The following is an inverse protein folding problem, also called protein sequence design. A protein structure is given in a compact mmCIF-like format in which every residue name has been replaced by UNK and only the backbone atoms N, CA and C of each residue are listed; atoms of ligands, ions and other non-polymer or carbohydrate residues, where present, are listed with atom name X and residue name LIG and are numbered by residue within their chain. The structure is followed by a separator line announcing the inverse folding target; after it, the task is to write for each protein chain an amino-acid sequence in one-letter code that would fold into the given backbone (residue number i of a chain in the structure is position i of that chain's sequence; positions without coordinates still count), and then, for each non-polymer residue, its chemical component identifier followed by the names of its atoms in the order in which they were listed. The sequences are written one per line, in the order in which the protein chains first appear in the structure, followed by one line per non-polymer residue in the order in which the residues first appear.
data_IF_244856961052
#
_entry.id   IF_244856961052
#
_cell.length_a   1.000
_cell.length_b   1.000
_cell.length_c   1.000
_cell.angle_alpha   90.00
_cell.angle_beta   90.00
_cell.angle_gamma   90.00
#
_symmetry.space_group_name_H-M   'P 1'
#
loop_
_entity.id
_entity.type
_entity.pdbx_description
1 polymer ?
#
# COMPACT_ATOMS: atom_id res chain seq x y z
N UNK A 1 -31.46 -6.95 -5.46
CA UNK A 1 -30.48 -6.21 -5.81
C UNK A 1 -29.80 -5.30 -5.02
N UNK A 2 -28.63 -5.66 -5.10
CA UNK A 2 -27.95 -5.32 -4.28
C UNK A 2 -27.34 -4.03 -5.00
N UNK A 3 -28.19 -2.17 -4.27
CA UNK A 3 -27.74 -1.11 -4.67
C UNK A 3 -26.09 -0.96 -5.10
N UNK A 4 -25.71 -0.61 -6.03
CA UNK A 4 -24.23 0.07 -6.47
C UNK A 4 -23.76 0.98 -6.12
N UNK A 5 -22.94 0.63 -5.55
CA UNK A 5 -21.93 1.38 -4.54
C UNK A 5 -21.65 2.61 -5.18
N UNK A 6 -21.69 3.90 -4.41
CA UNK A 6 -22.24 5.21 -4.92
C UNK A 6 -20.47 5.67 -5.52
N UNK A 7 -21.14 6.78 -6.02
CA UNK A 7 -20.21 7.47 -7.13
C UNK A 7 -19.11 8.40 -6.15
N UNK A 8 -18.25 7.67 -6.47
CA UNK A 8 -16.89 8.35 -5.53
C UNK A 8 -15.98 9.63 -6.30
N UNK A 9 -15.53 9.33 -7.27
CA UNK A 9 -14.86 9.90 -8.47
C UNK A 9 -15.76 10.14 -9.77
N UNK A 10 -15.55 11.64 -10.17
CA UNK A 10 -16.28 12.16 -11.62
C UNK A 10 -15.07 12.22 -12.59
N UNK A 11 -15.34 11.90 -13.64
CA UNK A 11 -14.10 13.02 -15.21
C UNK A 11 -15.35 13.34 -15.79
N UNK A 12 -15.40 14.89 -15.77
CA UNK A 12 -15.65 16.22 -16.68
C UNK A 12 -14.84 15.97 -17.86
N UNK A 13 -16.23 16.55 -19.08
CA UNK A 13 -15.77 17.11 -20.01
C UNK A 13 -16.35 18.21 -20.83
N UNK A 14 -15.61 19.25 -20.68
CA UNK A 14 -16.61 20.46 -20.21
C UNK A 14 -17.52 20.65 -18.93
N UNK A 15 -18.70 20.86 -19.29
CA UNK A 15 -19.45 20.62 -17.89
C UNK A 15 -20.07 19.31 -18.00
N UNK A 16 -20.15 18.52 -19.18
CA UNK A 16 -20.25 16.90 -18.78
C UNK A 16 -19.84 16.13 -17.66
N UNK A 17 -20.27 15.34 -17.14
CA UNK A 17 -19.86 14.21 -16.43
C UNK A 17 -19.65 13.00 -17.34
N UNK A 18 -18.43 12.38 -17.77
CA UNK A 18 -18.46 12.00 -19.16
C UNK A 18 -17.82 10.39 -18.54
N UNK A 19 -17.23 10.23 -17.31
CA UNK A 19 -16.74 8.75 -16.35
C UNK A 19 -17.36 9.53 -14.83
N UNK A 20 -17.76 7.90 -14.67
CA UNK A 20 -17.66 8.16 -13.06
C UNK A 20 -16.92 6.77 -12.71
N UNK A 21 -16.46 6.69 -11.31
CA UNK A 21 -15.51 5.68 -10.71
C UNK A 21 -16.91 5.43 -9.64
N UNK A 22 -17.13 4.51 -9.13
CA UNK A 22 -17.73 3.55 -8.24
C UNK A 22 -17.04 3.04 -7.15
N UNK A 23 -17.37 3.08 -5.77
CA UNK A 23 -16.75 2.03 -4.94
C UNK A 23 -17.27 2.38 -3.36
N UNK A 24 -16.49 1.79 -2.45
CA UNK A 24 -16.47 1.80 -1.11
C UNK A 24 -15.50 2.19 -0.26
N UNK A 25 -15.53 3.07 0.89
CA UNK A 25 -14.59 3.14 1.95
C UNK A 25 -15.16 3.13 3.39
N UNK A 26 -14.11 2.97 4.13
CA UNK A 26 -14.37 3.48 5.65
C UNK A 26 -13.07 4.07 6.20
N UNK A 27 -13.73 5.01 7.11
CA UNK A 27 -12.70 5.90 8.04
C UNK A 27 -12.80 5.06 9.61
N UNK A 28 -11.99 4.30 10.38
CA UNK A 28 -12.35 3.78 11.44
C UNK A 28 -11.38 4.03 12.55
N UNK A 29 -11.84 4.55 13.70
CA UNK A 29 -10.93 4.72 14.89
C UNK A 29 -10.19 3.26 15.56
N UNK A 30 -9.35 3.86 15.94
CA UNK A 30 -8.68 2.79 16.94
C UNK A 30 -9.71 2.11 17.91
N UNK A 31 -10.51 2.46 18.17
CA UNK A 31 -11.54 1.78 19.13
C UNK A 31 -12.62 1.22 18.30
N UNK A 32 -12.65 0.71 17.14
CA UNK A 32 -13.36 0.20 16.20
C UNK A 32 -14.65 0.95 15.77
N UNK A 33 -14.81 2.34 16.22
CA UNK A 33 -15.42 3.00 16.00
C UNK A 33 -16.09 3.45 14.43
N UNK A 34 -16.72 3.31 13.44
CA UNK A 34 -16.81 3.71 12.08
C UNK A 34 -17.23 5.07 12.38
N UNK A 35 -16.36 6.07 11.86
CA UNK A 35 -16.20 7.76 11.52
C UNK A 35 -17.05 8.06 10.34
N UNK A 36 -17.06 7.11 9.35
CA UNK A 36 -17.34 7.69 8.21
C UNK A 36 -17.13 6.16 7.20
N UNK A 37 -18.38 5.64 6.51
CA UNK A 37 -18.68 4.83 5.57
C UNK A 37 -19.70 5.27 4.38
N UNK A 38 -18.93 4.53 2.99
CA UNK A 38 -20.27 4.50 2.01
C UNK A 38 -19.97 2.92 1.47
N UNK A 39 -20.84 2.69 0.48
CA UNK A 39 -20.82 1.71 -0.25
C UNK A 39 -20.80 0.20 0.44
N UNK A 40 -20.37 -0.79 0.20
CA UNK A 40 -20.18 -2.15 1.08
C UNK A 40 -19.23 -2.46 1.44
N UNK A 41 -19.20 -1.66 2.32
CA UNK A 41 -17.43 -2.27 3.40
C UNK A 41 -17.61 -3.21 3.73
N UNK A 42 -19.08 -4.29 4.16
CA UNK A 42 -18.15 -5.56 5.05
C UNK A 42 -18.04 -6.25 3.88
N UNK A 43 -18.20 -6.10 2.81
CA UNK A 43 -17.89 -7.13 1.34
C UNK A 43 -16.79 -7.38 1.76
N UNK A 44 -15.95 -8.60 1.98
CA UNK A 44 -14.76 -9.03 1.79
C UNK A 44 -13.99 -8.84 0.11
N UNK A 45 -12.66 -7.87 -0.12
CA UNK A 45 -12.04 -7.78 -1.08
C UNK A 45 -10.36 -8.10 -1.26
N UNK A 46 -9.94 -8.69 -1.82
CA UNK A 46 -8.37 -9.08 -1.84
C UNK A 46 -7.73 -7.09 -1.74
N UNK A 47 -7.59 -7.05 -1.04
CA UNK A 47 -6.29 -5.58 -0.90
C UNK A 47 -5.41 -5.60 -1.34
N UNK A 48 -4.84 -6.56 -1.68
CA UNK A 48 -3.46 -6.30 -2.90
C UNK A 48 -2.41 -6.19 -2.05
N UNK A 49 -1.56 -5.25 -2.91
CA UNK A 49 -0.22 -4.48 -2.10
C UNK A 49 -1.11 -3.21 -1.14
N UNK A 50 -2.13 -2.53 -0.60
CA UNK A 50 -2.04 -1.92 0.34
C UNK A 50 -2.13 -2.44 1.62
N UNK A 51 -1.66 -3.39 1.76
CA UNK A 51 -1.64 -4.23 3.41
C UNK A 51 -0.35 -4.95 3.70
N UNK A 52 0.65 -4.22 2.68
CA UNK A 52 1.96 -4.85 2.92
C UNK A 52 3.04 -4.50 4.16
N UNK A 53 2.35 -3.63 4.67
CA UNK A 53 3.06 -3.00 6.11
C UNK A 53 2.14 -4.21 6.90
N UNK A 54 1.16 -4.57 7.01
CA UNK A 54 0.49 -6.19 7.69
C UNK A 54 1.22 -7.50 7.25
N UNK A 55 1.82 -7.95 6.14
CA UNK A 55 2.91 -8.91 5.58
C UNK A 55 4.33 -8.90 6.00
N UNK A 56 4.50 -7.24 6.83
CA UNK A 56 5.82 -7.26 7.10
C UNK A 56 6.12 -7.39 8.99
N UNK A 57 5.10 -7.31 9.03
CA UNK A 57 4.90 -7.51 11.01
C UNK A 57 5.84 -8.67 11.20
N UNK A 58 5.43 -9.72 11.01
CA UNK A 58 6.61 -10.72 11.40
C UNK A 58 7.73 -10.46 11.30
N UNK A 59 8.49 -9.98 10.32
CA UNK A 59 9.64 -9.53 10.21
C UNK A 59 10.28 -8.74 11.46
N UNK A 60 9.69 -7.94 11.82
CA UNK A 60 10.23 -7.03 12.79
C UNK A 60 9.96 -8.14 14.39
N UNK A 61 8.39 -8.23 14.79
CA UNK A 61 7.86 -8.68 15.83
C UNK A 61 8.80 -9.83 16.26
N UNK A 62 9.02 -11.19 15.42
CA UNK A 62 10.04 -11.89 15.36
C UNK A 62 11.26 -11.80 15.85
N UNK A 63 11.68 -10.63 16.35
CA UNK A 63 13.09 -10.35 16.22
C UNK A 63 13.61 -10.02 15.22
N UNK A 64 13.82 -10.56 13.53
CA UNK A 64 14.31 -10.87 12.29
C UNK A 64 15.21 -9.41 12.40
N UNK A 65 14.11 -8.15 12.32
CA UNK A 65 14.55 -6.96 11.88
C UNK A 65 15.71 -6.44 12.83
N UNK A 66 15.88 -6.97 13.95
CA UNK A 66 17.04 -6.67 15.13
C UNK A 66 18.22 -7.42 14.89
N UNK A 67 18.09 -8.81 15.03
CA UNK A 67 19.44 -9.50 14.34
C UNK A 67 19.96 -9.83 13.43
N UNK A 68 19.38 -9.01 12.19
CA UNK A 68 19.67 -9.08 10.88
C UNK A 68 20.03 -7.34 10.59
N UNK A 69 19.90 -6.23 11.67
CA UNK A 69 20.01 -5.29 11.92
C UNK A 69 19.72 -4.07 10.66
N UNK A 70 18.77 -4.66 10.48
CA UNK A 70 17.35 -3.53 9.23
C UNK A 70 17.43 -2.85 9.92
N UNK A 71 17.98 -1.55 8.89
CA UNK A 71 17.68 0.20 9.17
C UNK A 71 16.24 0.41 8.67
N UNK A 72 15.64 1.29 8.73
CA UNK A 72 14.48 2.12 8.30
C UNK A 72 13.85 2.00 6.99
N UNK A 73 14.78 2.08 5.78
CA UNK A 73 14.93 2.37 4.51
C UNK A 73 14.71 0.52 3.92
N UNK A 74 15.12 -0.57 4.66
CA UNK A 74 14.86 -1.90 4.31
C UNK A 74 13.33 -2.13 4.99
N UNK A 75 12.99 -1.42 6.19
CA UNK A 75 11.45 -1.92 6.63
C UNK A 75 10.41 -1.21 5.77
N UNK A 76 11.02 0.23 5.24
CA UNK A 76 10.51 0.87 4.14
C UNK A 76 10.03 -0.07 2.80
N UNK A 77 11.28 -0.45 2.77
CA UNK A 77 11.14 -1.02 1.02
C UNK A 77 10.49 -2.92 1.21
N UNK A 78 10.80 -3.37 2.60
CA UNK A 78 9.38 -4.47 2.88
C UNK A 78 7.83 -3.87 2.66
N UNK A 79 7.39 -2.47 3.29
CA UNK A 79 6.28 -2.11 2.79
C UNK A 79 5.71 -2.04 0.84
N UNK A 80 6.92 -2.05 0.65
CA UNK A 80 7.04 -1.23 -1.02
C UNK A 80 6.16 -1.92 -1.79
N UNK A 81 5.79 -1.33 -2.68
CA UNK A 81 4.94 -1.17 -4.36
C UNK A 81 5.97 -0.38 -5.48
N UNK A 82 6.85 -0.74 -5.32
CA UNK A 82 7.86 0.53 -5.87
C UNK A 82 8.08 0.48 -7.29
N UNK A 83 8.04 1.31 -7.91
CA UNK A 83 8.57 1.50 -9.23
C UNK A 83 9.45 1.30 -10.18
N UNK A 84 9.87 0.55 -9.40
CA UNK A 84 11.36 -0.39 -10.37
C UNK A 84 12.46 0.30 -10.70
N UNK A 85 12.67 1.22 -9.90
CA UNK A 85 14.15 2.25 -9.94
C UNK A 85 15.39 1.50 -10.59
N UNK A 86 16.35 2.19 -10.24
CA UNK A 86 17.95 1.57 -10.24
C UNK A 86 17.91 1.72 -8.87
N UNK A 87 17.77 2.42 -8.01
CA UNK A 87 17.86 2.86 -6.18
C UNK A 87 17.46 1.67 -5.43
N UNK A 88 16.22 1.21 -6.43
CA UNK A 88 15.27 -0.01 -5.76
C UNK A 88 15.23 -1.28 -5.51
N UNK A 89 16.49 -1.69 -6.83
CA UNK A 89 16.71 -2.69 -7.41
C UNK A 89 18.32 -2.79 -6.98
N UNK A 90 18.78 -1.52 -6.37
CA UNK A 90 20.17 -1.52 -6.22
C UNK A 90 20.01 -2.22 -4.60
N UNK A 91 18.95 -1.39 -3.62
CA UNK A 91 18.77 -1.75 -2.14
C UNK A 91 18.30 -3.18 -1.83
N UNK A 92 17.53 -3.30 -2.97
CA UNK A 92 17.11 -5.32 -2.75
C UNK A 92 18.17 -5.70 -2.89
N UNK A 93 18.93 -6.01 -4.30
CA UNK A 93 20.14 -6.79 -4.67
C UNK A 93 21.27 -6.74 -3.02
N UNK A 94 21.57 -5.62 -2.56
CA UNK A 94 22.26 -5.08 -1.14
C UNK A 94 21.71 -6.06 -0.30
N UNK A 95 20.46 -5.60 0.13
CA UNK A 95 19.67 -6.90 1.00
C UNK A 95 19.68 -8.02 1.10
N UNK A 96 19.67 -8.64 -0.30
CA UNK A 96 19.66 -9.83 -0.44
C UNK A 96 21.08 -10.32 -0.38
N UNK A 97 22.20 -9.69 -1.07
CA UNK A 97 23.82 -10.11 -0.46
C UNK A 97 24.15 -10.25 1.07
N UNK A 98 23.40 -9.39 1.62
CA UNK A 98 23.58 -8.95 3.40
C UNK A 98 23.10 -10.62 3.72
N UNK A 99 21.87 -11.12 3.11
CA UNK A 99 21.59 -12.45 3.56
C UNK A 99 22.12 -13.58 3.18
N UNK A 100 23.24 -13.82 2.53
CA UNK A 100 23.82 -14.73 1.71
C UNK A 100 22.92 -15.26 0.34
N UNK A 101 22.40 -14.04 -0.17
CA UNK A 101 21.27 -14.83 -1.07
C UNK A 101 21.41 -13.63 -2.58
N UNK A 102 20.73 -14.09 -3.32
CA UNK A 102 20.20 -13.18 -4.77
C UNK A 102 19.15 -12.95 -5.19
N UNK A 103 19.41 -12.45 -6.78
CA UNK A 103 18.34 -12.23 -7.62
C UNK A 103 17.47 -13.81 -7.71
N UNK A 104 18.21 -14.81 -7.81
CA UNK A 104 17.71 -16.27 -7.90
C UNK A 104 16.81 -16.68 -6.88
N UNK A 105 17.19 -16.30 -5.93
CA UNK A 105 16.09 -16.39 -4.55
C UNK A 105 14.37 -16.14 -4.69
N UNK A 106 14.61 -14.88 -5.16
CA UNK A 106 13.55 -14.56 -5.16
C UNK A 106 12.33 -15.17 -6.59
N UNK A 107 11.03 -14.91 -6.08
CA UNK A 107 10.16 -15.69 -6.52
C UNK A 107 8.98 -15.30 -7.05
N UNK A 108 9.22 -13.53 -7.35
CA UNK A 108 8.36 -12.52 -7.52
C UNK A 108 8.14 -12.59 -9.00
N UNK A 109 8.92 -13.13 -10.03
CA UNK A 109 9.13 -13.02 -11.37
C UNK A 109 9.76 -11.53 -11.95
N UNK A 110 10.18 -11.55 -12.86
CA UNK A 110 10.47 -10.16 -13.63
C UNK A 110 9.59 -9.45 -13.81
N UNK A 111 10.16 -8.13 -13.83
CA UNK A 111 8.86 -6.06 -14.28
C UNK A 111 9.46 -5.59 -15.02
N UNK A 112 8.89 -5.12 -15.89
CA UNK A 112 9.68 -4.15 -16.65
C UNK A 112 9.52 -2.96 -15.52
N UNK A 113 9.77 -1.58 -15.74
CA UNK A 113 10.13 -0.91 -14.16
C UNK A 113 9.14 -0.06 -15.04
N UNK A 114 8.40 1.10 -13.85
CA UNK A 114 7.31 1.56 -14.57
C UNK A 114 8.41 2.90 -13.79
N UNK A 115 9.56 3.06 -13.36
CA UNK A 115 10.10 4.33 -13.24
C UNK A 115 10.98 4.04 -14.75
N UNK A 116 10.69 5.46 -15.62
CA UNK A 116 10.89 5.99 -16.85
C UNK A 116 12.28 5.32 -17.58
N UNK A 117 13.18 6.15 -16.14
CA UNK A 117 14.72 6.45 -16.57
C UNK A 117 15.59 4.87 -16.44
N UNK A 118 15.11 4.22 -15.69
CA UNK A 118 15.42 2.97 -15.36
C UNK A 118 14.74 1.87 -16.88
N UNK A 119 13.61 2.40 -17.15
CA UNK A 119 13.65 1.88 -18.24
C UNK A 119 13.51 1.95 -19.45
N UNK A 120 13.99 3.13 -19.75
CA UNK A 120 14.82 3.45 -21.03
C UNK A 120 16.56 3.24 -21.02
N UNK A 121 17.24 3.09 -19.58
CA UNK A 121 18.37 2.35 -19.74
C UNK A 121 18.36 1.18 -20.01
N UNK A 122 17.40 0.23 -19.76
CA UNK A 122 17.22 -0.96 -20.07
C UNK A 122 17.13 -1.46 -21.08
N UNK A 123 16.46 -0.92 -22.17
CA UNK A 123 16.29 -0.99 -23.18
C UNK A 123 17.82 -0.28 -24.28
N UNK A 124 18.41 0.84 -23.72
CA UNK A 124 19.21 1.18 -24.64
C UNK A 124 20.58 0.14 -24.17
N UNK A 125 20.73 -0.35 -23.40
CA UNK A 125 21.52 -1.34 -22.68
C UNK A 125 20.94 -3.01 -23.63
N UNK A 126 19.88 -3.35 -24.07
CA UNK A 126 19.41 -4.80 -24.59
C UNK A 126 19.39 -5.36 -23.06
N UNK A 127 19.80 -4.80 -21.76
CA UNK A 127 18.93 -6.17 -21.01
C UNK A 127 17.65 -6.07 -20.49
N UNK A 128 17.74 -7.51 -20.50
CA UNK A 128 16.17 -7.73 -19.93
C UNK A 128 16.05 -7.26 -18.32
N UNK A 129 14.42 -7.17 -18.25
CA UNK A 129 13.93 -6.58 -17.16
C UNK A 129 14.37 -7.68 -15.87
N UNK A 130 14.68 -7.32 -14.80
CA UNK A 130 14.99 -8.49 -13.69
C UNK A 130 13.96 -8.68 -12.58
N UNK A 131 14.04 -9.84 -12.05
CA UNK A 131 12.98 -9.55 -10.39
C UNK A 131 13.18 -8.88 -9.40
N UNK A 132 14.94 -8.04 -9.24
CA UNK A 132 15.13 -6.72 -8.91
C UNK A 132 13.77 -5.66 -8.87
N UNK A 133 13.63 -5.55 -9.66
CA UNK A 133 12.70 -4.67 -10.96
C UNK A 133 11.28 -4.49 -11.06
N UNK A 134 10.73 -5.75 -9.73
CA UNK A 134 9.23 -6.18 -9.60
C UNK A 134 8.99 -5.31 -8.51
N UNK A 135 7.78 -4.48 -8.25
CA UNK A 135 7.31 -3.69 -7.50
C UNK A 135 7.55 -4.49 -6.06
N UNK A 136 6.81 -5.45 -5.83
CA UNK A 136 7.27 -6.66 -4.74
C UNK A 136 8.76 -7.17 -4.21
N UNK A 137 9.75 -6.60 -4.60
CA UNK A 137 11.02 -7.51 -4.33
C UNK A 137 11.85 -6.95 -3.06
N UNK A 138 11.13 -6.34 -2.76
CA UNK A 138 11.86 -5.58 -1.36
C UNK A 138 10.93 -6.33 -0.45
N UNK A 139 9.44 -7.12 -0.48
CA UNK A 139 8.37 -7.25 0.05
C UNK A 139 9.32 -9.06 0.25
N UNK A 140 9.21 -9.34 -0.78
CA UNK A 140 9.94 -10.70 -1.34
C UNK A 140 11.33 -11.01 -0.52
N UNK A 141 12.60 -9.88 -0.29
CA UNK A 141 13.60 -9.90 0.30
C UNK A 141 12.99 -9.78 2.04
N UNK A 142 12.17 -9.32 2.50
CA UNK A 142 11.82 -9.34 3.86
C UNK A 142 11.37 -10.21 4.15
N UNK A 143 10.65 -11.31 3.18
CA UNK A 143 10.09 -12.63 3.39
C UNK A 143 11.14 -13.87 3.55
N UNK A 144 12.16 -13.62 2.65
CA UNK A 144 13.43 -14.05 2.66
C UNK A 144 14.13 -13.86 3.92
N UNK A 145 14.60 -12.50 4.45
CA UNK A 145 15.08 -12.15 5.55
C UNK A 145 14.10 -12.98 7.07
N UNK A 146 13.02 -12.82 6.66
CA UNK A 146 12.20 -14.05 7.66
C UNK A 146 12.95 -15.15 7.91
N UNK A 147 12.35 -15.95 6.81
CA UNK A 147 13.02 -17.40 6.70
C UNK A 147 13.89 -17.74 7.18
N UNK A 148 15.09 -16.67 6.92
CA UNK A 148 16.52 -17.26 7.38
C UNK A 148 16.53 -17.08 8.66
N UNK A 149 15.86 -15.94 9.59
CA UNK A 149 16.03 -15.72 10.72
C UNK A 149 14.77 -16.97 11.78
N UNK A 150 14.21 -17.44 11.25
CA UNK A 150 13.11 -18.56 11.47
C UNK A 150 13.97 -20.37 11.06
N UNK A 151 14.98 -19.97 10.52
CA UNK A 151 15.52 -21.42 10.02
C UNK A 151 14.82 -22.17 9.47
N UNK A 152 13.55 -21.70 8.42
CA UNK A 152 12.63 -22.13 7.46
C UNK A 152 13.47 -22.22 6.10
N UNK A 153 13.21 -23.16 5.13
CA UNK A 153 13.68 -22.91 3.68
C UNK A 153 13.35 -21.30 3.18
N UNK A 154 14.46 -21.40 2.10
CA UNK A 154 14.13 -20.21 1.48
C UNK A 154 13.45 -20.50 0.12
N UNK A 155 12.96 -21.66 -0.22
CA UNK A 155 12.67 -22.23 -1.37
C UNK A 155 10.75 -22.09 -1.22
N UNK A 156 10.28 -22.17 -1.92
CA UNK A 156 8.67 -22.12 -1.61
C UNK A 156 7.88 -21.15 -0.41
N UNK A 157 9.09 -19.94 -0.70
CA UNK A 157 8.68 -19.11 0.38
C UNK A 157 7.40 -18.33 0.24
N UNK A 158 6.44 -18.31 -1.13
CA UNK A 158 5.21 -18.05 -0.81
C UNK A 158 4.43 -19.17 -0.75
N UNK A 159 4.39 -20.04 -0.21
CA UNK A 159 3.59 -21.29 -0.47
C UNK A 159 2.80 -21.00 1.03
N UNK A 160 1.40 -20.89 0.48
CA UNK A 160 0.45 -20.80 1.91
C UNK A 160 1.13 -21.24 3.03
N UNK A 161 1.46 -22.60 3.36
CA UNK A 161 1.80 -23.56 4.26
C UNK A 161 2.88 -23.20 4.60
N UNK A 162 4.03 -22.27 3.56
CA UNK A 162 5.02 -22.01 4.54
C UNK A 162 5.25 -21.37 5.78
N UNK A 163 6.27 -21.37 6.89
CA UNK A 163 6.62 -20.66 8.01
C UNK A 163 5.99 -19.16 7.82
N UNK A 164 6.77 -18.72 6.68
CA UNK A 164 6.77 -17.25 6.37
C UNK A 164 5.27 -16.91 6.34
N UNK A 165 4.07 -17.62 5.74
CA UNK A 165 3.28 -16.82 5.06
C UNK A 165 1.94 -17.22 6.05
N UNK A 166 2.11 -18.08 6.92
CA UNK A 166 1.55 -18.63 8.48
C UNK A 166 1.57 -17.47 9.01
N UNK A 167 3.33 -17.18 9.16
CA UNK A 167 3.17 -16.06 10.40
C UNK A 167 2.39 -14.59 9.77
N UNK A 168 2.67 -14.42 8.33
CA UNK A 168 1.74 -12.95 7.82
C UNK A 168 0.23 -13.37 7.74
N UNK A 169 -0.26 -14.62 7.97
CA UNK A 169 -1.49 -14.77 7.90
C UNK A 169 -2.27 -14.48 9.20
N UNK A 170 -1.12 -15.02 10.03
CA UNK A 170 -1.85 -14.53 11.18
C UNK A 170 -1.76 -12.97 11.76
N UNK A 171 -0.80 -12.36 11.63
CA UNK A 171 -0.53 -11.05 11.63
C UNK A 171 -1.69 -10.35 10.97
N UNK A 172 -2.28 -10.56 9.90
CA UNK A 172 -3.32 -10.23 8.53
C UNK A 172 -4.92 -9.99 9.48
N UNK A 173 -4.64 -11.65 9.90
CA UNK A 173 -5.95 -12.11 10.86
C UNK A 173 -6.12 -11.17 12.13
N UNK A 174 -5.42 -11.10 12.73
CA UNK A 174 -5.18 -10.22 14.15
C UNK A 174 -5.34 -8.71 14.00
N UNK A 175 -4.66 -8.39 13.20
CA UNK A 175 -4.42 -6.80 12.68
C UNK A 175 -6.28 -6.18 11.90
N UNK A 176 -6.81 -7.36 11.31
CA UNK A 176 -8.02 -6.98 10.69
C UNK A 176 -9.31 -7.62 12.22
N UNK A 177 -9.07 -8.02 13.24
CA UNK A 177 -10.43 -8.57 14.23
C UNK A 177 -10.27 -10.28 14.07
N UNK A 178 -9.39 -10.94 13.21
CA UNK A 178 -10.35 -12.15 12.88
C UNK A 178 -9.87 -13.09 13.39
N UNK A 179 -9.65 -14.18 13.48
CA UNK A 179 -9.28 -15.65 14.05
C UNK A 179 -8.53 -16.35 12.63
N UNK A 180 -8.84 -15.86 11.52
CA UNK A 180 -8.26 -16.30 10.28
C UNK A 180 -8.24 -15.12 9.21
N UNK A 181 -7.81 -15.23 8.06
CA UNK A 181 -8.64 -14.48 7.01
C UNK A 181 -9.87 -15.29 6.44
N UNK A 182 -10.65 -14.59 5.82
CA UNK A 182 -11.77 -14.79 5.36
C UNK A 182 -11.52 -15.82 3.74
N UNK A 183 -10.11 -15.65 3.17
CA UNK A 183 -9.60 -17.08 2.16
C UNK A 183 -8.22 -16.20 1.73
N UNK A 184 -8.16 -16.50 0.59
CA UNK A 184 -6.70 -15.71 -0.02
C UNK A 184 -6.84 -16.10 -1.43
N UNK A 185 -5.98 -15.48 -2.39
CA UNK A 185 -5.69 -15.47 -3.91
C UNK A 185 -4.30 -15.73 -4.27
N UNK A 186 -3.93 -15.89 -5.04
CA UNK A 186 -1.89 -15.55 -5.30
C UNK A 186 -2.60 -14.59 -6.09
N UNK A 187 -1.58 -13.63 -5.61
CA UNK A 187 -0.89 -12.63 -5.98
C UNK A 187 -0.29 -12.44 -7.66
N UNK A 188 -0.39 -11.00 -7.78
CA UNK A 188 0.56 -11.16 -9.50
C UNK A 188 2.04 -11.17 -9.13
N UNK A 189 2.93 -11.07 -7.85
CA UNK A 189 4.32 -10.86 -7.39
C UNK A 189 3.92 -12.95 -6.86
N UNK A 190 3.15 -13.43 -6.74
CA UNK A 190 2.90 -15.28 -6.98
C UNK A 190 2.92 -15.21 -4.93
N UNK A 191 3.13 -14.22 -4.60
CA UNK A 191 2.66 -14.20 -2.54
C UNK A 191 1.22 -14.47 -2.78
N UNK A 192 0.91 -15.18 -1.32
CA UNK A 192 -0.54 -14.61 -1.13
C UNK A 192 -1.00 -13.54 -0.91
N UNK A 193 -2.72 -13.19 -1.27
CA UNK A 193 -3.26 -12.25 -0.95
C UNK A 193 -4.22 -12.30 0.20
N UNK A 194 -4.47 -12.00 0.78
CA UNK A 194 -5.71 -12.35 1.91
C UNK A 194 -6.89 -11.82 1.87
N UNK A 195 -7.87 -12.27 2.10
CA UNK A 195 -9.14 -11.24 2.08
C UNK A 195 -9.51 -10.95 3.15
N UNK A 196 -10.28 -9.54 3.48
CA UNK A 196 -10.61 -9.02 4.35
C UNK A 196 -12.10 -8.24 3.83
N UNK A 197 -12.88 -7.57 4.91
CA UNK A 197 -13.86 -6.94 4.84
C UNK A 197 -13.31 -5.40 4.90
N UNK A 198 -13.72 -4.52 3.47
CA UNK A 198 -13.11 -3.10 3.37
C UNK A 198 -12.81 -2.22 4.88
N UNK A 199 -13.96 -2.43 5.77
CA UNK A 199 -14.15 -1.49 7.32
C UNK A 199 -13.30 -2.47 8.27
N UNK A 200 -13.05 -3.80 7.83
CA UNK A 200 -11.82 -4.20 9.01
C UNK A 200 -10.46 -3.76 8.57
N UNK A 201 -9.97 -3.60 7.33
CA UNK A 201 -9.06 -3.14 6.90
C UNK A 201 -8.37 -1.71 7.17
N UNK A 202 -9.90 -0.65 7.25
CA UNK A 202 -9.88 0.35 8.15
C UNK A 202 -9.23 0.29 9.21
N UNK A 203 -10.09 -0.28 9.98
CA UNK A 203 -9.53 -0.95 11.08
C UNK A 203 -8.18 -1.43 12.01
N UNK A 204 -7.58 -1.99 10.57
CA UNK A 204 -6.24 -2.67 10.85
C UNK A 204 -5.65 -1.47 11.11
N UNK A 205 -5.88 -0.48 9.43
CA UNK A 205 -5.19 0.75 9.71
C UNK A 205 -5.14 1.53 10.93
N UNK A 206 -6.25 1.93 11.25
CA UNK A 206 -6.36 2.63 12.99
C UNK A 206 -5.27 1.78 13.96
N UNK A 207 -5.42 0.41 14.01
CA UNK A 207 -4.65 0.24 14.92
C UNK A 207 -3.20 0.34 14.90
N UNK A 208 -2.73 0.34 13.65
CA UNK A 208 -0.74 1.01 12.82
C UNK A 208 -1.03 2.08 13.40
N UNK A 209 -2.06 3.15 12.95
CA UNK A 209 -2.11 4.76 13.64
C UNK A 209 -1.58 5.06 14.75
N UNK A 210 -2.15 4.05 15.84
CA UNK A 210 -1.99 4.40 17.39
C UNK A 210 -1.70 2.85 17.80
N UNK A 211 -0.54 1.85 18.11
CA UNK A 211 -0.07 0.68 17.64
C UNK A 211 -0.63 0.36 19.57
N UNK A 212 -0.53 1.45 20.12
CA UNK A 212 -0.21 0.66 21.72
C UNK A 212 -2.02 1.20 22.11
N UNK A 213 -2.37 1.33 21.57
CA UNK A 213 -3.86 1.47 21.80
C UNK A 213 -4.77 0.02 21.12
N UNK A 214 -4.05 0.11 19.77
CA UNK A 214 -4.30 -0.87 18.84
C UNK A 214 -3.94 -2.47 18.80
N UNK A 215 -2.87 -2.59 19.42
CA UNK A 215 -2.05 -4.24 19.65
C UNK A 215 -1.81 -3.87 21.08
N UNK A 216 -0.77 -5.09 21.42
CA UNK A 216 -0.45 -5.65 22.24
C UNK A 216 1.01 -5.66 22.05
N UNK A 217 2.30 -5.81 22.93
CA UNK A 217 3.82 -6.44 22.96
C UNK A 217 4.40 -6.22 22.00
N UNK A 218 4.85 -6.95 21.22
CA UNK A 218 6.02 -6.98 20.47
C UNK A 218 5.11 -6.29 18.86
N UNK A 219 3.88 -6.92 18.58
CA UNK A 219 3.12 -6.55 17.57
C UNK A 219 2.94 -4.89 17.47
N UNK A 220 2.53 -3.96 18.51
CA UNK A 220 2.95 -2.94 18.85
C UNK A 220 3.70 -2.36 18.54
N UNK A 221 5.00 -2.55 19.23
CA UNK A 221 6.28 -2.01 18.71
C UNK A 221 6.87 -2.54 16.93
N UNK A 222 6.02 -3.15 16.32
CA UNK A 222 6.14 -3.55 15.41
C UNK A 222 5.41 -2.79 14.03
N UNK A 223 4.16 -2.81 14.41
CA UNK A 223 3.40 -2.08 13.50
C UNK A 223 3.98 -0.39 14.28
N UNK A 224 4.45 -0.12 14.88
CA UNK A 224 5.37 1.29 14.94
C UNK A 224 6.28 1.36 14.13
N UNK A 225 7.07 0.54 14.53
CA UNK A 225 8.08 0.44 13.94
C UNK A 225 8.46 1.07 12.19
N UNK A 226 7.52 -0.14 11.39
CA UNK A 226 7.36 0.17 10.41
C UNK A 226 6.08 1.23 10.04
N UNK A 227 5.28 1.41 10.60
CA UNK A 227 5.05 2.87 10.11
C UNK A 227 5.57 3.95 10.26
N UNK A 228 6.75 4.19 10.89
CA UNK A 228 7.51 5.12 11.03
C UNK A 228 8.68 5.36 10.38
N UNK A 229 9.35 3.88 9.58
CA UNK A 229 10.04 4.06 8.92
C UNK A 229 9.24 3.96 7.22
N UNK A 230 8.36 3.63 6.94
CA UNK A 230 7.29 3.85 5.74
C UNK A 230 7.39 5.99 5.79
N UNK A 231 7.24 5.88 6.98
CA UNK A 231 6.52 8.04 7.33
C UNK A 231 7.83 8.57 6.90
N UNK A 232 9.34 7.94 7.56
CA UNK A 232 10.25 8.75 7.28
C UNK A 232 11.47 8.50 5.73
N UNK A 233 11.36 7.04 5.42
CA UNK A 233 11.53 6.77 3.87
C UNK A 233 10.10 6.62 2.90
N UNK A 234 9.22 7.76 2.40
CA UNK A 234 8.30 7.34 1.16
C UNK A 234 9.05 7.47 -0.03
N UNK A 235 9.55 7.75 -0.17
CA UNK A 235 10.50 7.21 -1.79
C UNK A 235 10.79 5.68 -1.69
N UNK A 236 11.23 4.93 -0.68
CA UNK A 236 11.56 3.87 -0.89
C UNK A 236 10.31 2.85 -0.96
N UNK A 237 9.20 3.27 -0.35
CA UNK A 237 7.92 2.44 -0.71
C UNK A 237 7.28 2.65 -2.14
N UNK A 238 7.57 3.55 -3.02
CA UNK A 238 7.01 3.79 -4.12
C UNK A 238 7.98 4.07 -5.60
N UNK A 239 8.70 5.03 -4.83
CA UNK A 239 9.31 5.94 -6.05
C UNK A 239 8.90 7.24 -6.26
N UNK A 240 9.42 8.53 -6.87
CA UNK A 240 9.06 9.61 -7.22
C UNK A 240 7.51 9.41 -8.41
N UNK A 241 7.20 10.70 -7.36
CA UNK A 241 6.15 10.91 -8.64
C UNK A 241 5.05 10.20 -8.13
N UNK A 242 5.53 8.98 -7.36
CA UNK A 242 4.17 7.84 -6.84
C UNK A 242 3.49 8.66 -5.88
N UNK A 243 1.89 8.27 -5.98
CA UNK A 243 1.04 9.00 -4.47
C UNK A 243 1.40 8.41 -3.13
N UNK A 244 2.03 6.75 -2.95
CA UNK A 244 2.15 6.72 -1.69
C UNK A 244 3.63 7.69 -1.55
N UNK A 245 4.32 8.22 -2.18
CA UNK A 245 5.62 8.40 -1.70
C UNK A 245 5.11 10.51 -1.34
N UNK A 246 4.43 10.44 -2.31
CA UNK A 246 4.45 12.34 -2.25
C UNK A 246 2.73 12.79 -1.40
N UNK A 247 1.89 11.80 -1.19
CA UNK A 247 0.91 12.11 0.09
C UNK A 247 1.51 11.61 1.31
N UNK A 248 2.53 10.56 1.55
CA UNK A 248 3.69 10.39 2.97
C UNK A 248 3.96 11.51 2.94
N UNK A 249 4.97 11.89 1.97
CA UNK A 249 5.59 13.37 2.55
C UNK A 249 4.95 14.32 2.50
N UNK A 250 4.06 14.99 2.02
CA UNK A 250 3.05 16.23 2.12
C UNK A 250 2.50 15.99 3.65
N UNK A 251 2.20 14.75 4.07
CA UNK A 251 1.74 14.47 5.23
C UNK A 251 2.10 14.88 6.57
N UNK A 252 4.25 15.00 6.46
CA UNK A 252 4.78 15.32 7.44
C UNK A 252 4.68 14.69 8.58
N UNK A 253 4.35 13.17 8.60
CA UNK A 253 4.21 11.91 9.67
C UNK A 253 2.86 11.97 10.11
N UNK A 254 1.55 12.82 9.67
CA UNK A 254 0.62 12.93 10.03
C UNK A 254 -0.74 11.93 9.18
N UNK A 255 0.16 11.43 8.58
CA UNK A 255 -0.46 10.30 7.62
C UNK A 255 0.78 9.31 7.18
N UNK A 256 0.28 8.24 6.81
CA UNK A 256 0.98 6.95 6.00
C UNK A 256 0.12 6.27 5.08
N UNK A 257 0.28 6.16 3.97
CA UNK A 257 -0.25 5.54 2.45
C UNK A 257 -0.26 4.72 2.20
N UNK A 258 -0.74 3.64 1.88
CA UNK A 258 -0.30 2.50 0.80
C UNK A 258 -1.27 2.42 0.09
N UNK A 259 -1.08 2.29 -1.22
CA UNK A 259 -1.71 1.90 -2.58
C UNK A 259 -1.54 0.52 -2.57
N UNK A 260 -2.82 0.07 -2.94
CA UNK A 260 -3.05 -1.89 -3.93
C UNK A 260 -2.82 -1.50 -5.88
N UNK A 261 -3.14 -2.50 -5.89
CA UNK A 261 -3.99 -2.85 -7.40
C UNK A 261 -5.60 -2.79 -7.10
N UNK A 262 -5.99 -2.58 -8.35
CA UNK A 262 -7.56 -2.88 -8.82
C UNK A 262 -8.19 -1.71 -7.63
N UNK A 263 -7.40 -0.46 -7.67
CA UNK A 263 -8.11 0.48 -6.90
C UNK A 263 -8.37 0.58 -5.12
N UNK A 264 -7.86 -0.55 -4.97
CA UNK A 264 -7.40 -0.46 -3.39
C UNK A 264 -6.51 0.76 -3.09
N UNK A 265 -7.03 0.81 -1.41
CA UNK A 265 -5.87 2.03 -1.15
C UNK A 265 -6.35 2.19 0.81
N UNK A 266 -5.00 2.31 1.28
CA UNK A 266 -5.02 2.49 2.68
C UNK A 266 -4.31 3.49 3.44
N UNK A 267 -4.79 3.69 4.45
CA UNK A 267 -3.76 5.20 5.15
C UNK A 267 -3.70 4.91 6.43
N UNK A 268 -3.04 5.52 7.88
CA UNK A 268 -3.32 5.73 8.67
C UNK A 268 -2.88 6.65 9.18
N UNK A 269 -3.68 7.47 9.62
CA UNK A 269 -3.88 8.86 10.63
C UNK A 269 -3.23 9.31 11.84
N UNK A 270 -1.83 8.87 12.76
CA UNK A 270 -1.27 8.66 13.81
C UNK A 270 -1.94 9.85 14.91
N UNK A 271 -1.89 10.90 14.53
CA UNK A 271 -2.76 12.17 15.54
C UNK A 271 -3.92 12.33 15.47
N UNK A 272 -4.44 11.79 14.41
CA UNK A 272 -6.28 11.26 14.49
C UNK A 272 -7.01 9.99 15.03
N UNK A 273 -6.21 9.54 15.48
CA UNK A 273 -6.28 7.68 15.70
C UNK A 273 -7.50 7.35 14.66
N UNK A 274 -6.87 7.21 13.57
CA UNK A 274 -8.09 6.84 12.33
C UNK A 274 -7.65 5.84 11.45
N UNK A 275 -7.92 4.96 10.71
CA UNK A 275 -7.27 4.25 9.44
C UNK A 275 -8.58 4.47 8.23
N UNK A 276 -7.72 4.40 7.22
CA UNK A 276 -9.28 4.87 5.94
C UNK A 276 -8.68 3.42 5.50
N UNK A 277 -9.80 2.86 4.79
CA UNK A 277 -9.71 1.40 3.35
C UNK A 277 -10.71 2.21 2.13
N UNK A 278 -10.34 2.62 1.35
CA UNK A 278 -11.08 2.68 0.02
C UNK A 278 -10.90 1.23 -1.12
N UNK A 279 -12.20 0.93 -2.11
CA UNK A 279 -12.19 0.21 -3.04
C UNK A 279 -12.96 0.94 -3.88
N UNK A 280 -12.22 1.35 -5.20
CA UNK A 280 -12.94 1.55 -6.81
C UNK A 280 -13.36 0.35 -7.11
N UNK A 281 -14.50 -0.01 -7.81
CA UNK A 281 -14.71 -0.81 -8.20
C UNK A 281 -14.29 -1.40 -9.64
N UNK A 282 -14.08 -0.83 -10.38
CA UNK A 282 -13.27 -0.98 -11.75
C UNK A 282 -11.89 -1.14 -11.59
N UNK A 283 -11.38 -0.32 -10.88
CA UNK A 283 -9.80 -0.67 -10.78
C UNK A 283 -8.80 0.77 -10.63
N UNK A 284 -9.63 1.75 -11.12
CA UNK A 284 -9.12 2.65 -11.42
C UNK A 284 -8.08 3.01 -10.79
N UNK A 285 -6.70 3.23 -11.20
CA UNK A 285 -5.78 4.01 -10.05
C UNK A 285 -6.00 5.11 -9.53
N UNK A 286 -5.77 6.24 -10.50
CA UNK A 286 -6.03 7.86 -10.56
C UNK A 286 -7.32 7.86 -9.91
N UNK A 287 -8.49 7.23 -10.02
CA UNK A 287 -9.54 7.90 -9.04
C UNK A 287 -9.42 7.42 -7.73
N UNK A 288 -8.59 6.12 -7.43
CA UNK A 288 -8.31 5.70 -5.64
C UNK A 288 -7.73 6.61 -5.25
N UNK A 289 -6.56 7.41 -6.08
CA UNK A 289 -5.51 8.29 -5.88
C UNK A 289 -6.40 9.72 -5.54
N UNK A 290 -6.97 9.93 -6.11
CA UNK A 290 -8.39 10.84 -5.94
C UNK A 290 -9.41 10.90 -4.68
N UNK A 291 -9.80 9.87 -4.20
CA UNK A 291 -10.69 9.93 -3.36
C UNK A 291 -9.87 9.73 -2.42
N UNK A 292 -8.68 8.78 -2.00
CA UNK A 292 -7.64 9.40 -1.30
C UNK A 292 -7.22 10.31 -0.59
N UNK A 293 -6.73 10.94 -1.57
CA UNK A 293 -6.48 12.53 -1.05
C UNK A 293 -7.65 13.37 -0.99
N UNK A 294 -8.96 13.42 -1.18
CA UNK A 294 -10.18 13.62 -0.71
C UNK A 294 -9.93 13.30 0.44
N UNK A 295 -10.48 12.36 1.18
CA UNK A 295 -10.40 12.05 2.36
C UNK A 295 -9.53 12.37 3.72
N UNK A 296 -8.06 12.01 3.13
CA UNK A 296 -6.71 13.06 3.87
C UNK A 296 -7.11 14.18 3.91
N UNK A 297 -7.34 14.94 2.91
CA UNK A 297 -7.62 16.88 3.40
C UNK A 297 -9.08 16.70 4.11
N UNK A 298 -10.07 16.08 3.85
CA UNK A 298 -11.43 15.71 4.76
C UNK A 298 -10.91 15.63 6.41
N UNK A 299 -10.24 14.75 6.77
CA UNK A 299 -9.45 14.55 8.30
C UNK A 299 -8.00 15.20 8.38
N UNK A 300 -7.96 16.13 7.92
CA UNK A 300 -6.62 17.22 8.14
C UNK A 300 -5.16 16.81 8.20
N UNK A 301 -5.07 15.44 7.38
CA UNK A 301 -3.84 15.43 7.21
C UNK A 301 -2.98 15.60 6.13
N UNK A 302 -3.72 16.61 5.44
CA UNK A 302 -2.89 17.11 3.78
C UNK A 302 -4.00 18.37 3.83
N UNK A 303 -2.73 19.46 3.02
CA UNK A 303 -3.42 20.18 2.83
C UNK A 303 -3.83 20.68 1.56
N UNK A 304 -5.04 20.83 1.28
CA UNK A 304 -5.98 20.75 -0.67
C UNK A 304 -4.82 21.71 -1.57
N UNK A 305 -3.85 22.81 -0.73
CA UNK A 305 -3.42 23.57 -1.32
C UNK A 305 -1.75 23.12 -1.93
N UNK A 306 -1.02 22.11 -0.98
CA UNK A 306 -0.31 21.14 -1.73
C UNK A 306 -0.41 20.81 -2.96
N UNK A 307 0.69 21.29 -3.87
CA UNK A 307 0.74 20.61 -5.26
C UNK A 307 0.68 19.13 -5.19
N UNK A 308 1.19 18.50 -4.75
CA UNK A 308 1.78 17.48 -5.16
C UNK A 308 -0.07 16.41 -4.55
N UNK A 309 -1.22 16.98 -3.35
CA UNK A 309 -2.46 17.04 -3.26
C UNK A 309 -3.29 17.27 -4.34
N UNK A 310 -3.14 18.35 -4.63
CA UNK A 310 -4.12 19.25 -6.05
C UNK A 310 -4.54 18.48 -7.34
N UNK A 311 -2.86 18.11 -7.49
CA UNK A 311 -2.87 17.16 -8.83
C UNK A 311 -3.65 16.04 -8.41
N UNK A 312 -4.02 15.63 -7.81
CA UNK A 312 -4.58 14.62 -7.31
C UNK A 312 -6.32 14.31 -7.27
N UNK A 313 -6.28 15.14 -6.40
CA UNK A 313 -7.56 15.62 -5.63
C UNK A 313 -8.55 16.16 -7.23
N UNK A 314 -7.76 17.15 -8.03
CA UNK A 314 -8.92 18.07 -8.78
C UNK A 314 -7.45 17.89 -10.09
N UNK A 315 -6.93 16.87 -10.53
CA UNK A 315 -6.04 17.13 -12.32
C UNK A 315 -6.91 17.95 -13.44
N UNK A 316 -6.62 18.77 -13.96
CA UNK A 316 -7.14 19.29 -15.29
C UNK A 316 -6.90 18.33 -16.30
N UNK A 317 -7.85 17.96 -16.84
CA UNK A 317 -7.54 17.23 -17.83
C UNK A 317 -6.99 17.62 -19.31
N UNK A 318 -6.14 17.50 -20.23
CA UNK A 318 -5.50 17.69 -21.03
C UNK A 318 -5.79 16.97 -22.75
N UNK A 319 -6.10 17.88 -23.13
CA UNK A 319 -5.80 16.82 -24.76
C UNK A 319 -4.21 16.88 -25.49
N UNK A 320 -3.83 16.09 -26.59
CA UNK A 320 -2.83 16.17 -26.90
C UNK A 320 -1.91 17.41 -27.54
N UNK A 321 -2.73 18.44 -27.52
CA UNK A 321 -2.55 20.07 -27.79
C UNK A 321 -2.19 20.85 -26.55
N UNK A 322 -2.33 20.38 -25.22
CA UNK A 322 -2.48 20.53 -23.83
C UNK A 322 -3.55 21.38 -23.70
N UNK A 323 -4.51 21.45 -24.21
CA UNK A 323 -6.08 22.37 -24.70
C UNK A 323 -6.56 21.34 -22.79
N UNK A 324 -6.49 22.51 -22.15
CA UNK A 324 -8.21 21.77 -21.07
C UNK A 324 -8.97 21.50 -21.43
N UNK A 325 -9.47 19.99 -21.34
CA UNK A 325 -10.64 19.45 -21.84
C UNK A 325 -11.75 19.36 -20.65
N UNK A 326 -11.12 19.27 -19.18
CA UNK A 326 -12.02 18.66 -18.00
C UNK A 326 -11.40 18.95 -16.88
N UNK A 327 -12.05 18.04 -15.94
CA UNK A 327 -11.07 17.75 -14.97
C UNK A 327 -11.44 16.61 -14.42
N UNK A 328 -10.93 15.99 -13.15
CA UNK A 328 -11.50 14.61 -12.41
C UNK A 328 -11.72 15.11 -10.76
N UNK A 329 -12.71 14.49 -10.22
CA UNK A 329 -13.19 15.13 -9.02
C UNK A 329 -13.63 14.98 -8.32
N UNK A 330 -13.52 14.59 -6.53
CA UNK A 330 -14.34 13.64 -5.59
C UNK A 330 -15.42 14.47 -5.58
N UNK A 331 -16.30 13.35 -5.22
CA UNK A 331 -17.80 13.76 -5.15
C UNK A 331 -18.06 14.16 -3.35
N UNK A 332 -19.72 14.87 -3.15
CA UNK A 332 -20.06 14.86 -2.13
C UNK A 332 -19.68 13.99 -1.04
N UNK A 333 -19.59 13.09 -1.39
CA UNK A 333 -19.63 11.10 -0.53
C UNK A 333 -18.42 11.18 0.21
N UNK A 334 -17.10 11.87 -0.55
CA UNK A 334 -15.90 11.67 0.01
C UNK A 334 -15.74 13.53 0.76
N UNK A 335 -16.48 14.34 0.09
CA UNK A 335 -15.68 15.87 0.89
C UNK A 335 -16.77 16.51 1.92
N UNK A 336 -17.92 15.82 2.50
CA UNK A 336 -18.85 16.49 3.21
C UNK A 336 -18.40 16.26 4.12
N UNK A 337 -18.64 16.92 5.39
CA UNK A 337 -18.09 17.09 6.75
C UNK A 337 -18.87 15.98 7.53
#
# INVERSE_FOLDING_TARGET
MTDANPVLVEETRGDFVECVHRGAFAVVATSGVVEAAAGEVDRAILPRSSVKLLQALPLVESGAAEALRLDDRRLALACASHQGSATHAALAAEWLAALGLGERDLICGPQIPNDRETRNALRESGAPPSQLHNNCSGKHTGFLALARHMGAPTADYVAIDHPVQRAAAEAFAEATGADAPLGWAVDGCSAPNFAAPLRALAWAFARVARPDEGFSGLRAAAARRLRDAMAAHPFEIAGAGRACTELTGAAAGRAVVKTGAEGCFTAALPEAGLGIALKIDDGDTAAAECAMAALLVRYGALDPDDPSVARRMAPVLRNSRDIATGARRATVVLTAP
#
